data_IF_016377856836
#
_entry.id   IF_016377856836
#
_cell.length_a   1.000
_cell.length_b   1.000
_cell.length_c   1.000
_cell.angle_alpha   90.00
_cell.angle_beta   90.00
_cell.angle_gamma   90.00
#
_symmetry.space_group_name_H-M   'P 1'
#
loop_
_entity.id
_entity.type
_entity.pdbx_description
1 polymer ?
#
# COMPACT_ATOMS: atom_id res chain seq x y z
N UNK A 1 6.60 61.29 -53.51
CA UNK A 1 6.17 60.72 -52.39
C UNK A 1 5.06 59.83 -52.36
N UNK A 2 5.21 58.84 -52.81
CA UNK A 2 4.40 57.95 -52.72
C UNK A 2 3.35 57.29 -51.62
N UNK A 3 2.50 57.55 -51.29
CA UNK A 3 1.93 56.75 -50.22
C UNK A 3 1.44 55.66 -49.97
N UNK A 4 2.02 54.69 -49.86
CA UNK A 4 1.59 53.30 -48.97
C UNK A 4 0.48 53.56 -48.13
N UNK A 5 -0.60 53.72 -48.56
CA UNK A 5 -2.17 53.44 -48.35
C UNK A 5 -2.26 51.47 -48.27
N UNK A 6 -1.79 50.95 -47.23
CA UNK A 6 -2.12 49.64 -47.44
C UNK A 6 -3.33 49.53 -46.81
N UNK A 7 -4.54 48.78 -47.86
CA UNK A 7 -5.80 48.44 -47.35
C UNK A 7 -5.74 48.09 -46.32
N UNK A 8 -7.05 48.33 -44.99
CA UNK A 8 -6.94 47.74 -43.80
C UNK A 8 -7.14 46.37 -43.96
N UNK A 9 -7.45 45.58 -45.25
CA UNK A 9 -7.46 44.24 -45.01
C UNK A 9 -6.26 43.34 -45.27
N UNK A 10 -5.37 43.80 -46.02
CA UNK A 10 -4.18 43.81 -45.88
C UNK A 10 -3.65 43.58 -44.60
N UNK A 11 -3.36 44.88 -43.72
CA UNK A 11 -3.40 45.03 -42.82
C UNK A 11 -3.68 43.80 -41.46
N UNK A 12 -4.91 43.92 -41.69
CA UNK A 12 -5.84 42.56 -40.66
C UNK A 12 -5.01 41.02 -41.26
N UNK A 13 -4.97 40.65 -42.37
CA UNK A 13 -3.95 39.37 -42.83
C UNK A 13 -2.81 39.20 -42.34
N UNK A 14 -1.67 40.33 -42.40
CA UNK A 14 -0.92 40.55 -41.75
C UNK A 14 -0.68 40.23 -40.57
N UNK A 15 -1.49 40.56 -39.86
CA UNK A 15 -1.73 40.60 -38.26
C UNK A 15 -2.38 39.04 -37.41
N UNK A 16 -3.30 38.64 -38.87
CA UNK A 16 -4.08 37.29 -38.28
C UNK A 16 -2.95 36.04 -38.54
N UNK A 17 -2.25 36.51 -39.73
CA UNK A 17 -1.14 35.53 -39.95
C UNK A 17 0.33 34.99 -39.52
N UNK A 18 0.80 36.36 -38.90
CA UNK A 18 1.00 35.90 -38.29
C UNK A 18 1.25 35.83 -36.40
N UNK A 19 0.01 36.06 -36.13
CA UNK A 19 -0.55 35.89 -34.58
C UNK A 19 -0.70 33.97 -35.09
N UNK A 20 -1.02 33.34 -36.07
CA UNK A 20 -1.61 31.84 -36.60
C UNK A 20 -0.26 31.10 -36.49
N UNK A 21 0.75 32.18 -37.06
CA UNK A 21 2.03 31.67 -37.64
C UNK A 21 2.48 31.59 -36.40
N UNK A 22 2.70 32.49 -35.19
CA UNK A 22 3.06 32.17 -33.63
C UNK A 22 2.89 31.28 -32.95
N UNK A 23 1.16 30.72 -32.88
CA UNK A 23 0.57 30.16 -33.07
C UNK A 23 0.48 28.49 -33.25
N UNK A 24 1.40 28.81 -34.49
CA UNK A 24 1.61 27.40 -34.55
C UNK A 24 3.44 26.76 -34.50
N UNK A 25 3.98 27.92 -34.47
CA UNK A 25 5.20 27.73 -33.96
C UNK A 25 5.39 27.18 -33.01
N UNK A 26 4.54 27.87 -31.60
CA UNK A 26 4.79 27.58 -30.55
C UNK A 26 3.68 27.06 -29.42
N UNK A 27 2.64 26.38 -30.22
CA UNK A 27 1.96 24.94 -30.29
C UNK A 27 2.53 24.06 -30.19
N UNK A 28 3.86 23.81 -30.64
CA UNK A 28 4.64 22.66 -30.54
C UNK A 28 5.18 22.18 -28.89
N UNK A 29 5.34 23.37 -28.35
CA UNK A 29 5.54 22.83 -26.75
C UNK A 29 4.03 22.32 -25.67
N UNK A 30 3.61 21.38 -26.21
CA UNK A 30 2.80 20.13 -25.57
C UNK A 30 3.30 19.84 -24.69
N UNK A 31 2.97 20.16 -23.35
CA UNK A 31 3.88 19.64 -22.02
C UNK A 31 4.91 18.43 -22.46
N UNK A 32 6.22 18.70 -22.69
CA UNK A 32 7.08 18.14 -22.55
C UNK A 32 6.74 17.62 -20.92
N UNK A 33 5.87 16.24 -20.76
CA UNK A 33 6.05 15.66 -19.56
C UNK A 33 7.96 15.47 -19.41
N UNK A 34 8.41 16.65 -18.23
CA UNK A 34 10.21 16.28 -17.94
C UNK A 34 9.81 15.03 -17.59
N UNK A 35 10.82 14.46 -18.26
CA UNK A 35 11.17 13.27 -17.65
C UNK A 35 11.55 13.15 -16.29
N UNK A 36 11.45 12.99 -15.72
CA UNK A 36 12.10 12.91 -14.01
C UNK A 36 13.17 12.31 -14.52
N UNK A 37 14.38 12.84 -14.27
CA UNK A 37 15.92 12.56 -14.84
C UNK A 37 16.07 11.07 -14.12
N UNK A 38 16.81 10.08 -15.06
CA UNK A 38 16.56 8.90 -13.76
C UNK A 38 17.17 8.76 -12.70
N UNK A 39 17.96 9.96 -12.19
CA UNK A 39 17.81 9.79 -10.66
C UNK A 39 17.16 10.25 -9.46
N UNK A 40 15.55 11.14 -10.36
CA UNK A 40 14.73 11.36 -9.81
C UNK A 40 13.91 9.97 -9.86
N UNK A 41 13.85 9.54 -10.77
CA UNK A 41 12.78 8.30 -10.69
C UNK A 41 13.44 7.32 -10.12
N UNK A 42 15.07 7.05 -10.31
CA UNK A 42 15.30 5.60 -8.70
C UNK A 42 15.29 6.16 -7.86
N UNK A 43 15.33 7.11 -7.40
CA UNK A 43 15.34 7.48 -5.81
C UNK A 43 13.56 7.35 -5.63
N UNK A 44 12.57 7.40 -6.30
CA UNK A 44 11.12 7.29 -5.66
C UNK A 44 11.09 5.75 -5.80
N UNK A 45 11.89 5.30 -6.59
CA UNK A 45 11.66 3.43 -6.79
C UNK A 45 12.31 2.79 -5.45
N UNK A 46 13.44 3.51 -5.25
CA UNK A 46 14.06 2.94 -3.70
C UNK A 46 13.54 3.56 -2.44
N UNK A 47 12.72 4.89 -2.65
CA UNK A 47 11.94 4.79 -1.40
C UNK A 47 11.05 4.54 -1.54
N UNK A 48 10.37 3.84 -2.40
CA UNK A 48 9.06 2.94 -2.81
C UNK A 48 9.19 1.77 -1.66
N UNK A 49 10.42 1.08 -2.07
CA UNK A 49 10.51 -0.11 -1.53
C UNK A 49 11.21 0.19 0.30
N UNK A 50 11.94 1.05 0.38
CA UNK A 50 12.01 1.24 2.06
C UNK A 50 10.80 1.18 2.80
N UNK A 51 9.72 1.80 2.28
CA UNK A 51 8.58 2.28 2.83
C UNK A 51 7.67 0.61 2.45
N UNK A 52 7.68 0.00 1.75
CA UNK A 52 6.69 -1.26 1.25
C UNK A 52 7.87 -2.71 2.08
N UNK A 53 8.72 -2.24 2.76
CA UNK A 53 9.54 -3.59 2.97
C UNK A 53 9.83 -2.79 4.81
N UNK A 54 9.07 -2.03 5.12
CA UNK A 54 9.07 -1.55 6.53
C UNK A 54 10.52 -1.38 6.90
N UNK A 55 11.98 -0.45 6.23
CA UNK A 55 12.93 -0.76 6.74
C UNK A 55 12.82 -0.08 7.96
N UNK A 56 13.80 0.05 9.23
CA UNK A 56 13.81 0.47 10.39
C UNK A 56 14.95 2.08 10.14
N UNK A 57 14.32 3.28 10.48
CA UNK A 57 15.43 4.03 10.53
C UNK A 57 16.07 4.07 11.50
N UNK A 58 17.68 4.54 10.43
CA UNK A 58 19.05 4.27 11.33
C UNK A 58 19.91 3.81 10.00
N UNK A 59 21.09 3.29 10.29
CA UNK A 59 21.93 3.25 9.09
C UNK A 59 21.83 2.17 8.24
N UNK A 60 21.01 1.14 8.84
CA UNK A 60 20.77 0.19 7.75
C UNK A 60 19.70 0.69 6.72
N UNK A 61 18.86 1.46 6.56
CA UNK A 61 17.90 2.42 5.68
C UNK A 61 19.06 3.22 4.66
N UNK A 62 20.06 4.26 5.29
CA UNK A 62 20.97 5.08 4.88
C UNK A 62 21.75 4.31 3.95
N UNK A 63 21.94 3.25 4.00
CA UNK A 63 23.30 2.33 3.57
C UNK A 63 22.76 1.65 2.04
N UNK A 64 21.52 1.05 2.54
CA UNK A 64 20.28 0.70 1.47
C UNK A 64 19.85 1.81 0.45
N UNK A 65 19.54 3.35 0.97
CA UNK A 65 19.56 4.06 0.06
C UNK A 65 20.62 4.61 -0.91
N UNK A 66 21.60 4.04 -0.29
CA UNK A 66 23.08 5.02 -0.98
C UNK A 66 23.45 3.04 -2.03
N UNK A 67 23.22 1.87 -2.22
CA UNK A 67 23.62 1.06 -2.86
C UNK A 67 22.40 1.30 -3.63
N UNK A 68 20.90 1.58 -3.56
CA UNK A 68 19.91 0.97 -4.08
C UNK A 68 20.03 1.91 -5.60
N UNK A 69 20.26 3.58 -5.29
CA UNK A 69 20.78 4.48 -5.87
C UNK A 69 22.07 4.50 -6.85
N UNK A 70 22.84 3.51 -6.28
CA UNK A 70 24.12 3.39 -7.03
C UNK A 70 23.75 2.21 -8.00
N UNK A 71 22.80 1.56 -7.70
CA UNK A 71 22.63 0.56 -8.87
C UNK A 71 23.25 -1.04 -8.69
N UNK A 72 23.63 -0.98 -7.62
CA UNK A 72 24.23 -1.97 -6.77
C UNK A 72 23.15 -3.58 -6.47
N UNK A 73 23.34 -4.30 -6.83
CA UNK A 73 22.81 -5.88 -6.80
C UNK A 73 22.80 -5.67 -5.34
N UNK A 74 21.65 -5.67 -4.54
CA UNK A 74 21.51 -5.35 -2.79
C UNK A 74 21.65 -7.57 -3.04
N UNK A 75 22.52 -8.04 -2.77
CA UNK A 75 22.41 -9.58 -2.46
C UNK A 75 22.27 -9.68 -1.02
N UNK A 76 21.91 -10.51 -0.35
CA UNK A 76 21.31 -10.75 0.65
C UNK A 76 22.94 -11.32 1.41
N UNK A 77 23.80 -11.75 0.97
CA UNK A 77 25.31 -11.85 1.16
C UNK A 77 25.63 -10.83 1.78
N UNK A 78 25.63 -9.31 1.35
CA UNK A 78 26.08 -8.02 1.71
C UNK A 78 25.07 -7.47 3.01
N UNK A 79 24.04 -7.90 3.07
CA UNK A 79 23.66 -7.63 4.35
C UNK A 79 24.25 -8.74 5.60
N UNK A 80 25.36 -7.73 6.26
CA UNK A 80 26.24 -8.02 7.51
C UNK A 80 25.67 -8.81 8.20
N UNK A 81 26.23 -10.54 8.04
CA UNK A 81 25.52 -11.19 9.19
C UNK A 81 24.61 -10.84 9.61
N UNK A 82 22.85 -11.07 9.60
CA UNK A 82 21.81 -11.21 9.61
C UNK A 82 21.53 -12.77 10.64
N UNK A 83 21.81 -12.54 12.03
CA UNK A 83 21.85 -13.65 12.40
C UNK A 83 21.12 -14.75 12.12
N UNK A 84 21.12 -16.33 12.11
CA UNK A 84 20.40 -16.79 11.74
C UNK A 84 19.17 -16.84 12.35
N UNK A 85 17.56 -16.92 12.11
CA UNK A 85 16.72 -16.58 12.97
C UNK A 85 16.59 -18.01 13.67
N UNK A 86 17.12 -17.78 14.88
CA UNK A 86 17.30 -18.61 15.48
C UNK A 86 18.03 -17.64 16.86
N UNK A 87 17.07 -17.74 17.92
CA UNK A 87 17.06 -17.15 19.11
C UNK A 87 16.69 -15.40 19.16
N UNK A 88 16.33 -15.11 17.97
CA UNK A 88 15.23 -13.98 18.07
C UNK A 88 14.03 -14.11 18.07
N UNK A 89 13.01 -14.57 19.36
CA UNK A 89 12.02 -15.06 19.40
C UNK A 89 10.98 -14.34 18.69
N UNK A 90 10.65 -14.63 16.89
CA UNK A 90 9.82 -14.35 16.61
C UNK A 90 8.77 -13.60 17.76
N UNK A 91 8.07 -12.82 17.33
CA UNK A 91 6.91 -12.12 18.24
C UNK A 91 5.69 -13.12 17.87
N UNK A 92 5.82 -14.05 18.40
CA UNK A 92 4.93 -15.33 18.48
C UNK A 92 3.77 -14.73 19.85
N UNK A 93 3.88 -13.74 20.04
CA UNK A 93 2.95 -12.85 21.03
C UNK A 93 2.21 -11.92 19.51
N UNK A 94 1.63 -12.94 19.30
CA UNK A 94 0.66 -11.45 18.47
C UNK A 94 -0.39 -11.43 20.10
N UNK A 95 -0.18 -10.00 20.62
CA UNK A 95 -1.32 -9.57 21.40
C UNK A 95 -1.92 -10.64 21.99
N UNK A 96 -1.56 -11.29 23.08
CA UNK A 96 -2.41 -12.49 23.81
C UNK A 96 -4.09 -11.79 23.98
N UNK A 97 -4.66 -11.59 23.08
CA UNK A 97 -6.10 -11.32 23.10
C UNK A 97 -7.31 -12.09 24.11
N UNK A 98 -6.98 -10.96 24.81
CA UNK A 98 -8.01 -11.89 26.19
C UNK A 98 -9.57 -12.20 25.72
N UNK A 99 -9.63 -12.58 25.10
CA UNK A 99 -10.87 -13.39 24.14
C UNK A 99 -10.28 -14.51 23.73
N UNK A 100 -9.21 -15.38 23.71
CA UNK A 100 -9.16 -16.37 23.81
C UNK A 100 -9.19 -16.97 25.09
N UNK A 101 -9.94 -18.17 24.86
CA UNK A 101 -10.07 -19.12 25.59
C UNK A 101 -9.25 -20.53 26.06
N UNK A 102 -9.43 -21.25 27.22
CA UNK A 102 -8.04 -22.11 27.64
C UNK A 102 -8.10 -23.47 26.40
N UNK A 103 -6.77 -23.84 25.65
CA UNK A 103 -7.22 -24.83 24.49
C UNK A 103 -7.19 -24.22 23.39
N UNK A 104 -7.98 -23.07 23.27
CA UNK A 104 -8.17 -22.53 22.02
C UNK A 104 -7.16 -21.60 21.59
N UNK A 105 -7.01 -21.39 19.81
CA UNK A 105 -5.92 -20.83 19.14
C UNK A 105 -6.40 -20.10 18.50
N UNK A 106 -6.22 -18.58 18.03
CA UNK A 106 -6.37 -18.07 16.82
C UNK A 106 -5.59 -18.24 15.44
N UNK A 107 -5.80 -18.19 14.44
CA UNK A 107 -4.89 -18.28 13.43
C UNK A 107 -5.80 -18.04 12.16
N UNK A 108 -4.90 -18.54 10.92
CA UNK A 108 -5.13 -17.49 9.90
C UNK A 108 -4.49 -16.42 9.89
N UNK A 109 -4.25 -16.39 8.20
CA UNK A 109 -3.73 -15.15 7.91
C UNK A 109 -4.00 -13.29 8.23
N UNK A 110 -5.59 -13.52 8.40
CA UNK A 110 -6.42 -12.49 8.57
C UNK A 110 -6.97 -12.44 10.02
N UNK A 111 -6.86 -13.50 11.06
CA UNK A 111 -6.72 -14.14 12.59
C UNK A 111 -8.65 -14.32 12.25
N UNK A 112 -8.72 -15.16 11.27
CA UNK A 112 -10.56 -15.05 11.27
C UNK A 112 -10.73 -16.66 11.81
N UNK A 113 -9.67 -17.36 11.67
CA UNK A 113 -9.30 -18.84 12.42
C UNK A 113 -9.83 -19.26 13.83
N UNK A 114 -11.20 -19.75 14.40
CA UNK A 114 -10.88 -20.55 15.88
C UNK A 114 -10.35 -21.39 16.00
N UNK A 115 -9.51 -22.68 16.38
CA UNK A 115 -9.92 -24.06 16.43
C UNK A 115 -8.80 -24.21 17.75
N UNK A 116 -8.73 -25.46 17.77
CA UNK A 116 -7.60 -26.00 18.61
C UNK A 116 -6.18 -26.24 18.00
N UNK A 117 -5.14 -25.79 18.84
CA UNK A 117 -3.69 -25.38 18.53
C UNK A 117 -3.13 -25.69 17.54
N UNK A 118 -3.49 -27.22 17.70
CA UNK A 118 -2.85 -28.35 16.48
C UNK A 118 -3.38 -28.11 15.14
N UNK A 119 -4.84 -28.00 15.24
CA UNK A 119 -5.51 -28.21 13.86
C UNK A 119 -4.94 -26.54 13.44
N UNK A 120 -5.26 -25.71 14.10
CA UNK A 120 -5.14 -24.21 13.39
C UNK A 120 -3.61 -23.83 13.05
N UNK A 121 -2.78 -24.91 13.34
CA UNK A 121 -1.33 -24.59 13.18
C UNK A 121 -0.85 -24.91 12.00
N UNK A 122 -1.33 -25.83 11.38
CA UNK A 122 -1.87 -26.92 10.26
C UNK A 122 -2.50 -26.17 9.29
N UNK A 123 -3.32 -25.36 9.49
CA UNK A 123 -4.19 -24.73 8.79
C UNK A 123 -3.79 -23.52 7.77
N UNK A 124 -3.98 -23.38 6.46
CA UNK A 124 -3.02 -22.43 5.10
C UNK A 124 -3.99 -21.68 4.67
N UNK A 125 -4.62 -20.72 4.98
CA UNK A 125 -5.58 -20.14 4.78
C UNK A 125 -5.27 -18.80 3.82
N UNK A 126 -5.91 -18.65 2.49
CA UNK A 126 -5.57 -17.64 2.02
C UNK A 126 -5.40 -16.57 2.29
N UNK A 127 -4.68 -15.61 1.93
CA UNK A 127 -4.40 -13.91 3.02
C UNK A 127 -5.49 -13.30 2.41
N UNK A 128 -6.91 -13.73 1.87
CA UNK A 128 -7.74 -11.90 1.52
C UNK A 128 -8.00 -11.93 2.76
N UNK A 129 -7.56 -10.18 2.67
CA UNK A 129 -8.97 -10.05 3.52
C UNK A 129 -9.79 -9.16 3.45
N UNK A 130 -11.07 -9.21 4.44
CA UNK A 130 -12.13 -8.86 4.27
C UNK A 130 -12.49 -8.03 5.48
N UNK A 131 -13.32 -6.57 5.74
CA UNK A 131 -13.59 -5.88 6.62
C UNK A 131 -14.02 -6.45 7.94
N UNK A 132 -14.52 -7.81 7.59
CA UNK A 132 -15.40 -8.05 8.99
C UNK A 132 -14.27 -9.18 9.61
N UNK A 133 -13.15 -9.02 9.24
CA UNK A 133 -12.08 -10.18 9.43
C UNK A 133 -11.64 -9.45 10.91
N UNK A 134 -12.01 -7.84 11.16
CA UNK A 134 -11.33 -6.74 12.37
C UNK A 134 -12.00 -7.27 13.05
N UNK A 135 -12.93 -7.33 13.01
CA UNK A 135 -14.36 -7.57 14.10
C UNK A 135 -13.87 -9.01 14.97
N UNK A 136 -13.27 -9.37 14.44
CA UNK A 136 -13.03 -10.86 15.23
C UNK A 136 -12.14 -10.28 16.53
N UNK A 137 -11.48 -9.37 16.52
CA UNK A 137 -10.83 -8.92 17.63
C UNK A 137 -11.71 -8.87 19.05
N UNK A 138 -13.06 -8.47 18.76
CA UNK A 138 -14.01 -8.09 19.54
C UNK A 138 -14.97 -9.54 19.70
N UNK A 139 -15.17 -10.73 19.34
CA UNK A 139 -15.52 -11.99 19.33
C UNK A 139 -14.39 -13.09 20.22
N UNK A 140 -15.49 -13.69 20.77
CA UNK A 140 -14.27 -14.65 22.10
C UNK A 140 -13.79 -15.90 20.69
N UNK A 141 -12.72 -16.77 21.19
CA UNK A 141 -12.39 -17.63 20.36
C UNK A 141 -12.16 -18.67 21.41
N UNK A 142 -13.58 -19.49 22.04
CA UNK A 142 -13.58 -20.59 23.19
C UNK A 142 -14.36 -21.62 22.94
N UNK A 143 -14.23 -22.75 23.41
CA UNK A 143 -14.74 -24.22 23.72
C UNK A 143 -16.64 -23.80 23.47
N UNK A 144 -16.71 -24.18 22.50
CA UNK A 144 -18.39 -24.19 22.13
C UNK A 144 -18.82 -25.14 23.41
N UNK A 145 -20.42 -25.19 23.29
CA UNK A 145 -20.94 -26.73 24.05
C UNK A 145 -20.53 -28.00 23.04
N UNK A 146 -20.74 -27.63 21.92
CA UNK A 146 -20.02 -29.17 21.26
C UNK A 146 -18.83 -29.51 21.68
N UNK A 147 -18.19 -28.70 22.56
CA UNK A 147 -16.36 -29.16 23.42
C UNK A 147 -15.20 -29.03 22.21
N UNK A 148 -15.85 -28.52 20.86
CA UNK A 148 -14.81 -27.49 20.33
C UNK A 148 -14.42 -26.43 20.45
N UNK A 149 -13.36 -25.86 19.97
CA UNK A 149 -13.39 -24.70 19.72
C UNK A 149 -13.55 -23.87 18.97
N UNK A 150 -14.69 -22.33 18.71
CA UNK A 150 -14.89 -21.58 17.81
C UNK A 150 -15.13 -20.34 18.51
N UNK A 151 -15.93 -19.63 17.36
CA UNK A 151 -16.12 -17.80 17.88
C UNK A 151 -17.55 -18.08 18.62
N UNK A 152 -17.36 -17.66 20.01
CA UNK A 152 -18.55 -17.18 20.43
C UNK A 152 -18.89 -15.21 19.70
N UNK A 153 -19.89 -15.13 19.58
CA UNK A 153 -20.20 -13.91 19.15
C UNK A 153 -20.41 -12.75 20.33
N UNK A 154 -20.00 -11.72 20.89
CA UNK A 154 -20.08 -11.06 21.65
C UNK A 154 -20.97 -9.54 20.95
N UNK A 155 -21.94 -8.54 21.93
CA UNK A 155 -22.41 -7.53 21.62
C UNK A 155 -21.76 -6.53 20.57
N UNK A 156 -20.58 -6.53 21.23
CA UNK A 156 -19.14 -5.61 20.49
C UNK A 156 -18.79 -6.29 19.28
N UNK A 157 -18.40 -7.32 19.25
CA UNK A 157 -18.54 -8.11 17.19
C UNK A 157 -20.07 -7.73 16.32
N UNK A 158 -21.03 -8.61 16.97
CA UNK A 158 -22.36 -7.49 15.99
C UNK A 158 -22.65 -6.38 15.76
N UNK A 159 -22.31 -5.75 16.60
CA UNK A 159 -22.24 -4.20 16.68
C UNK A 159 -21.24 -3.68 15.46
N UNK A 160 -20.01 -3.95 15.77
CA UNK A 160 -19.03 -4.30 14.68
C UNK A 160 -19.25 -4.53 12.85
N UNK A 161 -19.36 -6.05 12.71
CA UNK A 161 -20.13 -6.84 11.79
C UNK A 161 -21.45 -5.65 10.96
N UNK A 162 -22.25 -5.32 11.86
CA UNK A 162 -23.95 -4.71 11.75
C UNK A 162 -23.26 -2.82 11.05
N UNK A 163 -22.22 -2.60 11.57
CA UNK A 163 -21.46 -1.66 11.11
C UNK A 163 -21.02 -1.53 10.01
N UNK A 164 -20.25 -2.46 9.36
CA UNK A 164 -19.70 -2.45 8.54
C UNK A 164 -20.60 -2.96 7.42
N UNK A 165 -21.86 -3.70 7.33
CA UNK A 165 -22.73 -4.48 6.20
C UNK A 165 -23.38 -3.04 6.23
N UNK A 166 -23.78 -2.50 7.12
CA UNK A 166 -24.49 -0.58 6.61
C UNK A 166 -23.39 -0.02 5.60
N UNK A 167 -22.35 0.06 5.85
CA UNK A 167 -21.21 0.93 5.07
C UNK A 167 -21.24 0.58 3.75
N UNK A 168 -21.49 -0.70 3.80
CA UNK A 168 -20.81 -1.58 2.21
C UNK A 168 -22.04 -1.27 1.23
N UNK A 169 -23.75 -1.40 2.38
CA UNK A 169 -24.79 -1.30 1.52
C UNK A 169 -24.93 0.61 1.23
N UNK A 170 -23.99 1.18 1.84
CA UNK A 170 -24.19 2.68 1.34
C UNK A 170 -23.37 3.05 0.26
N UNK A 171 -22.03 2.35 0.07
CA UNK A 171 -21.02 2.54 -1.05
C UNK A 171 -21.92 1.82 -2.62
N UNK A 172 -22.78 1.04 -2.80
CA UNK A 172 -23.44 0.36 -3.83
C UNK A 172 -24.64 1.53 -4.35
N UNK A 173 -24.31 2.69 -3.61
CA UNK A 173 -25.41 4.11 -3.76
C UNK A 173 -24.75 5.08 -4.26
#
# INVERSE_FOLDING_TARGET
MKNYLIPLGALVILVVGAAVAWYILDGREMGGVQSPSVSDQRYEQCMNFMMVAQFPSGGAADDFLKACLRGEPVLPEDMGDVPPPGDIPMPNEAPVTTNVGPGCVVGGCSNQICGEAGEVEDIATTCEYREEYACYQAARCEKQSSGSCGWTETDEYKQCVATIGTRAELEVY
#
